data_IF_593866533916
#
_entry.id   IF_593866533916
#
_cell.length_a   1.000
_cell.length_b   1.000
_cell.length_c   1.000
_cell.angle_alpha   90.00
_cell.angle_beta   90.00
_cell.angle_gamma   90.00
#
_symmetry.space_group_name_H-M   'P 1'
#
loop_
_entity.id
_entity.type
_entity.pdbx_description
1 polymer ?
#
# COMPACT_ATOMS: atom_id res chain seq x y z
N UNK A 1 40.67 -84.06 -30.74
CA UNK A 1 41.08 -82.90 -30.24
C UNK A 1 39.73 -82.10 -31.20
N UNK A 2 39.17 -81.60 -29.67
CA UNK A 2 37.96 -80.79 -29.42
C UNK A 2 38.18 -79.43 -29.75
N UNK A 3 37.93 -78.37 -30.48
CA UNK A 3 37.81 -77.27 -30.01
C UNK A 3 36.57 -76.89 -29.32
N UNK A 4 36.70 -75.57 -28.53
CA UNK A 4 35.45 -75.36 -28.04
C UNK A 4 35.72 -74.25 -28.54
N UNK A 5 34.42 -73.34 -28.68
CA UNK A 5 34.26 -72.32 -29.49
C UNK A 5 32.94 -71.62 -28.18
N UNK A 6 34.23 -70.44 -27.11
CA UNK A 6 33.20 -69.75 -26.45
C UNK A 6 32.43 -68.44 -27.26
N UNK A 7 31.11 -68.96 -27.46
CA UNK A 7 30.44 -67.52 -28.21
C UNK A 7 30.53 -66.19 -27.01
N UNK A 8 30.85 -65.66 -26.25
CA UNK A 8 30.42 -63.98 -25.70
C UNK A 8 29.11 -63.37 -26.16
N UNK A 9 28.36 -63.36 -25.60
CA UNK A 9 27.14 -62.63 -25.85
C UNK A 9 27.27 -61.51 -25.51
N UNK A 10 27.33 -60.27 -25.96
CA UNK A 10 27.32 -58.84 -25.86
C UNK A 10 26.10 -58.35 -25.51
N UNK A 11 25.39 -58.26 -24.64
CA UNK A 11 24.23 -57.76 -24.07
C UNK A 11 23.82 -56.39 -24.08
N UNK A 12 24.01 -55.49 -25.09
CA UNK A 12 23.78 -54.02 -24.95
C UNK A 12 22.73 -53.57 -24.24
N UNK A 13 23.26 -53.47 -22.85
CA UNK A 13 21.86 -52.72 -22.46
C UNK A 13 21.80 -50.84 -22.61
N UNK A 14 20.48 -51.06 -24.02
CA UNK A 14 20.33 -49.68 -23.67
C UNK A 14 19.50 -48.66 -22.65
N UNK A 15 20.05 -48.04 -22.14
CA UNK A 15 19.66 -46.41 -21.51
C UNK A 15 19.32 -45.92 -22.23
N UNK A 16 17.06 -46.21 -22.11
CA UNK A 16 16.32 -44.88 -22.34
C UNK A 16 16.39 -44.31 -21.38
N UNK A 17 16.68 -43.00 -21.81
CA UNK A 17 16.68 -42.18 -20.86
C UNK A 17 15.27 -41.34 -21.55
N UNK A 18 14.24 -41.51 -20.09
CA UNK A 18 13.07 -41.11 -20.56
C UNK A 18 13.27 -39.62 -19.89
N UNK A 19 13.68 -38.58 -20.92
CA UNK A 19 13.06 -37.36 -20.74
C UNK A 19 11.81 -36.78 -20.03
N UNK A 20 11.80 -36.70 -18.57
CA UNK A 20 10.96 -36.27 -18.03
C UNK A 20 10.92 -34.96 -18.05
N UNK A 21 9.61 -34.55 -19.37
CA UNK A 21 9.13 -32.86 -19.18
C UNK A 21 8.43 -32.70 -18.16
N UNK A 22 9.29 -31.62 -17.66
CA UNK A 22 8.52 -31.15 -16.30
C UNK A 22 7.24 -30.50 -17.03
N UNK A 23 6.38 -30.62 -16.66
CA UNK A 23 4.74 -30.29 -16.94
C UNK A 23 4.70 -28.41 -16.46
N UNK A 24 4.61 -27.72 -17.30
CA UNK A 24 4.56 -26.53 -17.22
C UNK A 24 2.43 -26.11 -16.98
N UNK A 25 2.50 -25.18 -16.66
CA UNK A 25 1.05 -24.99 -16.49
C UNK A 25 1.14 -23.16 -16.17
N UNK A 26 1.28 -22.86 -17.28
CA UNK A 26 0.94 -21.22 -17.39
C UNK A 26 0.05 -20.37 -17.55
N UNK A 27 0.06 -19.15 -16.62
CA UNK A 27 -1.05 -18.81 -16.18
C UNK A 27 -0.92 -17.00 -17.10
N UNK A 28 -1.90 -16.71 -18.11
CA UNK A 28 -1.79 -15.40 -18.67
C UNK A 28 -2.75 -15.09 -19.43
N UNK A 29 -3.17 -13.45 -19.29
CA UNK A 29 -4.46 -13.51 -19.65
C UNK A 29 -4.28 -13.22 -21.28
N UNK A 30 -5.00 -13.79 -21.94
CA UNK A 30 -4.69 -13.56 -23.46
C UNK A 30 -5.16 -11.92 -23.95
N UNK A 31 -4.83 -11.70 -25.37
CA UNK A 31 -5.34 -10.40 -25.52
C UNK A 31 -6.55 -10.04 -25.58
N UNK A 32 -7.38 -10.98 -25.71
CA UNK A 32 -8.86 -10.86 -25.20
C UNK A 32 -9.17 -11.06 -24.49
N UNK A 33 -8.74 -11.74 -23.13
CA UNK A 33 -8.95 -11.43 -21.90
C UNK A 33 -8.30 -10.29 -20.72
N UNK A 34 -6.94 -9.79 -21.84
CA UNK A 34 -6.93 -8.71 -20.57
C UNK A 34 -7.32 -7.60 -20.91
N UNK A 35 -7.23 -7.11 -19.63
CA UNK A 35 -7.97 -5.89 -18.89
C UNK A 35 -7.30 -5.67 -18.10
N UNK A 36 -7.09 -4.28 -17.90
CA UNK A 36 -6.27 -3.43 -16.60
C UNK A 36 -7.38 -2.67 -15.93
N UNK A 37 -7.36 -2.08 -15.08
CA UNK A 37 -8.80 -1.66 -14.00
C UNK A 37 -8.35 -0.57 -13.26
N UNK A 38 -8.03 0.81 -13.13
CA UNK A 38 -8.57 1.70 -12.24
C UNK A 38 -9.75 1.92 -11.04
N UNK A 39 -9.40 0.33 -9.94
CA UNK A 39 -10.03 0.34 -8.94
C UNK A 39 -10.09 1.67 -7.81
N UNK A 40 -9.04 1.87 -7.76
CA UNK A 40 -8.73 3.19 -6.49
C UNK A 40 -8.10 4.59 -7.16
N UNK A 41 -8.77 5.60 -7.40
CA UNK A 41 -8.31 6.86 -7.80
C UNK A 41 -8.55 8.32 -7.15
N UNK A 42 -7.82 8.37 -5.91
CA UNK A 42 -8.17 9.23 -4.87
C UNK A 42 -6.70 9.87 -4.64
N UNK A 43 -7.00 11.28 -4.30
CA UNK A 43 -5.69 11.55 -3.62
C UNK A 43 -4.87 10.46 -1.95
N UNK A 44 -5.68 9.97 -2.08
CA UNK A 44 -5.52 8.76 -0.77
C UNK A 44 -4.77 7.57 -1.08
N UNK A 45 -5.22 7.14 -2.01
CA UNK A 45 -4.71 5.98 -3.22
C UNK A 45 -5.44 5.56 -4.63
N UNK A 46 -4.20 5.21 -4.87
CA UNK A 46 -4.02 4.86 -6.52
C UNK A 46 -4.19 3.32 -6.32
N UNK A 47 -4.88 2.38 -7.13
CA UNK A 47 -5.22 0.86 -7.21
C UNK A 47 -5.63 0.42 -8.64
N UNK A 48 -4.11 0.04 -9.20
CA UNK A 48 -4.73 -0.57 -10.41
C UNK A 48 -4.20 -2.47 -10.35
N UNK A 49 -5.24 -2.85 -11.20
CA UNK A 49 -5.52 -4.35 -10.87
C UNK A 49 -5.28 -4.78 -12.41
N UNK A 50 -4.96 -5.83 -12.49
CA UNK A 50 -4.64 -6.74 -13.70
C UNK A 50 -5.41 -7.97 -13.64
N UNK A 51 -6.62 -8.74 -14.29
CA UNK A 51 -6.94 -10.18 -13.59
C UNK A 51 -6.54 -10.70 -14.56
N UNK A 52 -5.96 -12.42 -13.47
CA UNK A 52 -5.21 -12.89 -14.45
C UNK A 52 -5.79 -14.46 -14.18
N UNK A 53 -6.53 -15.03 -15.60
CA UNK A 53 -7.71 -16.42 -15.61
C UNK A 53 -7.15 -17.44 -15.00
N UNK A 54 -7.83 -18.07 -13.87
CA UNK A 54 -7.57 -18.98 -13.37
C UNK A 54 -6.74 -18.98 -12.18
N UNK A 55 -5.93 -17.84 -12.31
CA UNK A 55 -4.97 -17.91 -11.21
C UNK A 55 -5.07 -16.22 -9.91
N UNK A 56 -5.53 -15.56 -10.25
CA UNK A 56 -5.96 -14.60 -9.17
C UNK A 56 -5.78 -12.65 -9.88
N UNK A 57 -5.22 -12.16 -9.35
CA UNK A 57 -5.01 -11.00 -9.43
C UNK A 57 -4.25 -10.21 -9.82
N UNK A 58 -3.25 -9.15 -10.29
CA UNK A 58 -2.69 -8.44 -9.81
C UNK A 58 -2.29 -6.77 -9.56
N UNK A 59 -2.08 -6.66 -8.30
CA UNK A 59 -2.55 -5.08 -7.94
C UNK A 59 -1.35 -4.28 -7.54
N UNK A 60 -0.94 -2.95 -8.30
CA UNK A 60 -0.12 -2.17 -8.13
C UNK A 60 -0.83 -1.09 -7.00
N UNK A 61 -0.39 -0.89 -5.93
CA UNK A 61 -1.07 -0.03 -5.35
C UNK A 61 0.09 1.37 -4.41
N UNK A 62 -0.72 2.48 -4.31
CA UNK A 62 0.57 3.52 -4.04
C UNK A 62 -0.61 4.26 -3.30
N UNK A 63 0.03 4.76 -1.93
CA UNK A 63 -0.84 5.48 -0.92
C UNK A 63 -0.47 6.68 -0.44
N UNK A 64 -0.75 7.60 -0.06
CA UNK A 64 -0.95 9.03 0.37
C UNK A 64 0.63 8.84 1.51
N UNK A 65 1.19 9.49 1.25
CA UNK A 65 2.76 9.32 1.79
C UNK A 65 4.08 10.57 2.28
N UNK A 66 4.46 11.16 3.01
CA UNK A 66 5.61 11.69 2.38
C UNK A 66 6.51 11.71 1.66
N UNK A 67 6.48 10.38 1.31
CA UNK A 67 7.62 9.86 0.31
C UNK A 67 6.66 8.79 -0.61
N UNK A 68 7.06 8.83 -2.45
CA UNK A 68 6.31 7.85 -2.77
C UNK A 68 6.31 6.78 -2.55
N UNK A 69 5.31 6.02 -2.70
CA UNK A 69 5.75 4.04 -2.71
C UNK A 69 4.88 3.25 -3.82
N UNK A 70 5.24 2.50 -3.99
CA UNK A 70 4.58 1.61 -4.78
C UNK A 70 4.21 0.05 -4.18
N UNK A 71 3.76 -0.57 -4.33
CA UNK A 71 3.37 -1.85 -3.95
C UNK A 71 2.51 -2.75 -5.02
N UNK A 72 3.25 -4.30 -4.74
CA UNK A 72 3.08 -5.01 -6.21
C UNK A 72 2.18 -6.05 -4.71
N UNK A 73 0.96 -6.68 -5.24
CA UNK A 73 0.38 -8.10 -4.73
C UNK A 73 0.11 -8.79 -6.03
N UNK A 74 0.65 -9.82 -6.24
CA UNK A 74 -0.20 -11.26 -6.72
C UNK A 74 -1.19 -11.96 -5.84
N UNK A 75 -2.66 -11.47 -6.01
CA UNK A 75 -3.18 -12.07 -5.20
C UNK A 75 -3.47 -13.10 -5.78
N UNK A 76 -4.02 -14.61 -4.77
CA UNK A 76 -3.74 -15.68 -5.65
C UNK A 76 -5.59 -16.42 -4.63
N UNK A 77 -6.14 -16.89 -5.68
CA UNK A 77 -7.24 -17.78 -5.55
C UNK A 77 -6.88 -19.14 -4.87
N UNK A 78 -5.46 -19.63 -4.61
CA UNK A 78 -5.54 -20.56 -4.18
C UNK A 78 -4.17 -20.46 -3.62
N UNK A 79 -4.06 -20.14 -2.03
CA UNK A 79 -2.39 -19.23 -1.38
C UNK A 79 -1.52 -20.20 -1.14
N UNK A 80 -0.09 -20.12 -1.24
CA UNK A 80 0.90 -20.83 -1.31
C UNK A 80 0.85 -22.07 0.04
N UNK A 81 0.77 -23.32 -0.65
CA UNK A 81 0.72 -24.18 0.36
C UNK A 81 1.97 -24.69 1.31
N UNK A 82 3.14 -23.64 0.73
CA UNK A 82 4.86 -24.10 1.14
C UNK A 82 5.24 -22.73 0.69
N UNK A 83 5.95 -21.94 1.45
CA UNK A 83 7.42 -20.96 0.78
C UNK A 83 7.96 -21.38 -0.58
N UNK A 84 8.28 -20.82 -1.08
CA UNK A 84 8.60 -20.95 -2.00
C UNK A 84 9.16 -20.08 -2.92
N UNK A 85 10.55 -20.30 -3.23
CA UNK A 85 11.27 -19.54 -3.99
C UNK A 85 10.57 -19.40 -5.46
N UNK A 86 10.44 -17.96 -5.86
CA UNK A 86 9.42 -17.74 -7.06
C UNK A 86 10.65 -16.69 -7.97
N UNK A 87 11.49 -17.29 -9.03
CA UNK A 87 12.41 -16.36 -10.60
C UNK A 87 11.03 -14.92 -10.97
N UNK A 88 11.64 -14.14 -11.42
CA UNK A 88 10.74 -13.05 -11.67
C UNK A 88 11.55 -13.05 -12.72
N UNK A 89 11.04 -13.18 -14.28
CA UNK A 89 11.61 -12.40 -15.44
C UNK A 89 10.46 -11.89 -15.97
N UNK A 90 11.95 -10.65 -17.30
CA UNK A 90 10.65 -10.23 -18.07
C UNK A 90 10.69 -10.63 -19.70
N UNK A 91 9.39 -11.26 -19.87
CA UNK A 91 9.98 -12.43 -21.12
C UNK A 91 9.57 -10.97 -22.00
N UNK A 92 9.89 -11.17 -23.56
CA UNK A 92 9.45 -9.99 -24.60
C UNK A 92 8.30 -10.69 -25.07
N UNK A 93 7.50 -9.83 -25.98
CA UNK A 93 6.53 -10.40 -26.38
C UNK A 93 6.65 -11.36 -27.99
N UNK A 94 5.88 -11.80 -28.15
CA UNK A 94 6.00 -13.06 -29.15
C UNK A 94 6.31 -12.08 -30.81
N UNK A 95 5.97 -11.08 -31.06
CA UNK A 95 5.91 -10.48 -32.14
C UNK A 95 7.50 -9.37 -32.24
N UNK A 96 8.42 -9.92 -30.99
CA UNK A 96 9.71 -9.44 -31.13
C UNK A 96 10.87 -10.16 -31.14
N UNK A 97 10.89 -11.03 -32.02
CA UNK A 97 11.74 -12.62 -32.04
C UNK A 97 13.11 -11.66 -32.09
N UNK A 98 14.18 -12.71 -31.03
CA UNK A 98 15.29 -12.68 -30.84
C UNK A 98 15.51 -11.66 -29.92
N UNK A 99 14.80 -10.91 -28.95
CA UNK A 99 14.81 -10.92 -27.86
C UNK A 99 15.38 -11.70 -26.79
N UNK A 100 16.45 -11.81 -25.62
CA UNK A 100 16.31 -12.84 -24.39
C UNK A 100 15.27 -12.27 -23.47
N UNK A 101 14.98 -12.73 -22.77
CA UNK A 101 14.32 -12.56 -21.49
C UNK A 101 15.13 -12.21 -20.45
N UNK A 102 15.20 -11.10 -19.76
CA UNK A 102 15.64 -10.05 -18.53
C UNK A 102 15.04 -10.64 -17.32
N UNK A 103 16.09 -11.17 -16.49
CA UNK A 103 15.80 -11.82 -15.18
C UNK A 103 15.67 -9.95 -14.69
N UNK A 104 14.74 -10.21 -13.62
CA UNK A 104 14.33 -9.36 -12.42
C UNK A 104 15.27 -9.38 -11.24
N UNK A 105 14.22 -10.28 -11.08
CA UNK A 105 15.10 -10.82 -9.39
C UNK A 105 14.56 -12.37 -9.31
N UNK A 106 15.00 -12.68 -7.96
CA UNK A 106 14.86 -14.07 -7.20
C UNK A 106 14.04 -13.81 -5.89
N UNK A 107 12.94 -14.33 -5.43
CA UNK A 107 11.79 -13.90 -4.45
C UNK A 107 11.66 -14.86 -3.59
N UNK A 108 10.92 -14.82 -2.71
CA UNK A 108 10.14 -15.48 -1.70
C UNK A 108 9.11 -15.34 -1.60
N UNK A 109 7.58 -16.41 -2.03
CA UNK A 109 6.07 -16.54 -1.77
C UNK A 109 5.84 -17.03 -0.77
N UNK A 110 5.82 -16.61 0.70
CA UNK A 110 5.11 -17.11 1.93
C UNK A 110 4.05 -17.76 1.92
N UNK A 111 4.36 -19.32 2.90
CA UNK A 111 3.15 -19.83 3.09
C UNK A 111 2.11 -19.14 3.29
N UNK A 112 0.42 -19.53 2.74
CA UNK A 112 -0.64 -18.54 3.41
C UNK A 112 -0.92 -17.10 2.92
N UNK A 113 0.38 -16.59 2.62
CA UNK A 113 0.03 -15.15 1.89
C UNK A 113 0.28 -15.16 0.19
N UNK A 114 -0.28 -13.98 -0.05
CA UNK A 114 0.07 -13.93 -1.19
C UNK A 114 0.95 -13.15 -1.92
N UNK A 115 1.71 -13.43 -2.94
CA UNK A 115 3.08 -12.74 -3.48
C UNK A 115 3.11 -11.30 -3.48
N UNK A 116 3.84 -10.72 -2.64
CA UNK A 116 4.35 -9.57 -2.18
C UNK A 116 5.29 -9.00 -2.67
N UNK A 117 5.69 -7.79 -3.42
CA UNK A 117 6.92 -7.21 -3.75
C UNK A 117 6.61 -5.69 -3.26
N UNK A 118 7.57 -5.02 -3.10
CA UNK A 118 7.35 -3.30 -2.70
C UNK A 118 8.79 -2.35 -3.04
N UNK A 119 8.66 -1.09 -3.15
CA UNK A 119 9.35 -0.45 -3.95
C UNK A 119 10.13 -0.36 -5.38
N UNK A 120 11.36 -0.47 -5.58
CA UNK A 120 12.22 -0.44 -7.07
C UNK A 120 11.86 -1.65 -7.69
N UNK A 121 11.57 -2.73 -6.92
CA UNK A 121 11.24 -3.79 -7.78
C UNK A 121 9.95 -3.74 -8.34
N UNK A 122 8.92 -3.33 -7.53
CA UNK A 122 7.54 -2.65 -8.01
C UNK A 122 7.62 -2.06 -9.37
N UNK A 123 8.55 -0.56 -9.54
CA UNK A 123 8.50 0.01 -10.53
C UNK A 123 9.30 -0.62 -11.44
N UNK A 124 10.27 -1.59 -11.30
CA UNK A 124 10.67 -2.51 -12.32
C UNK A 124 9.20 -3.54 -13.15
N UNK A 125 8.44 -3.63 -12.61
CA UNK A 125 7.43 -4.41 -13.33
C UNK A 125 6.57 -3.77 -14.07
N UNK A 126 6.38 -2.47 -13.80
CA UNK A 126 5.31 -1.32 -14.41
C UNK A 126 6.09 -1.09 -15.84
N UNK A 127 7.75 -0.94 -15.86
CA UNK A 127 8.39 -0.18 -16.70
C UNK A 127 8.58 -1.32 -17.62
N UNK A 128 8.76 -2.93 -17.50
CA UNK A 128 8.65 -4.42 -18.23
C UNK A 128 6.94 -4.11 -19.09
N UNK A 129 5.59 -3.72 -18.03
CA UNK A 129 4.90 -3.66 -18.97
C UNK A 129 4.80 -2.41 -19.96
N UNK A 130 5.39 -1.43 -19.54
CA UNK A 130 5.51 -0.08 -20.51
C UNK A 130 6.03 -0.92 -21.43
N UNK A 131 6.93 -1.21 -21.57
CA UNK A 131 7.89 -1.75 -22.75
C UNK A 131 6.96 -2.82 -23.55
N UNK A 132 6.27 -3.10 -23.30
CA UNK A 132 5.43 -4.33 -23.64
C UNK A 132 5.83 -4.99 -23.38
N UNK A 133 6.89 -5.77 -22.73
CA UNK A 133 7.02 -7.05 -22.35
C UNK A 133 5.75 -7.78 -21.32
N UNK A 134 6.36 -9.14 -20.30
CA UNK A 134 5.40 -10.00 -19.86
C UNK A 134 6.40 -9.91 -18.62
N UNK A 135 6.44 -9.54 -17.51
CA UNK A 135 6.64 -9.68 -15.90
C UNK A 135 6.70 -11.01 -16.04
N UNK A 136 7.01 -12.41 -16.11
CA UNK A 136 6.64 -13.38 -15.51
C UNK A 136 7.16 -14.06 -14.15
N UNK A 137 6.35 -14.32 -12.86
CA UNK A 137 6.71 -15.20 -12.22
C UNK A 137 6.74 -16.88 -12.28
N UNK A 138 7.87 -17.44 -11.99
CA UNK A 138 7.91 -18.39 -12.20
C UNK A 138 8.40 -19.67 -11.00
N UNK A 139 7.67 -20.47 -10.54
CA UNK A 139 7.79 -21.47 -9.11
C UNK A 139 7.82 -23.10 -9.16
N UNK A 140 7.67 -24.04 -8.62
CA UNK A 140 7.28 -25.15 -8.54
C UNK A 140 5.81 -25.42 -7.73
N UNK A 141 5.38 -25.94 -8.17
CA UNK A 141 4.17 -25.82 -7.99
C UNK A 141 4.31 -27.06 -6.63
N UNK A 142 3.27 -26.45 -5.28
CA UNK A 142 3.78 -27.16 -4.00
C UNK A 142 3.24 -28.53 -3.87
N UNK A 143 2.08 -28.94 -5.09
CA UNK A 143 1.56 -29.78 -4.74
C UNK A 143 2.03 -30.92 -6.06
N UNK A 144 2.29 -30.51 -6.61
CA UNK A 144 3.12 -31.33 -7.79
C UNK A 144 4.36 -30.93 -7.97
N UNK A 145 5.45 -31.75 -7.35
CA UNK A 145 6.74 -31.33 -7.45
C UNK A 145 7.05 -31.54 -8.76
N UNK A 146 6.62 -31.88 -9.95
CA UNK A 146 7.16 -32.36 -11.22
C UNK A 146 6.21 -31.23 -12.37
N UNK A 147 5.34 -30.20 -11.33
CA UNK A 147 4.83 -29.22 -12.30
C UNK A 147 5.66 -27.76 -12.20
N UNK A 148 5.99 -26.90 -13.20
CA UNK A 148 6.01 -25.75 -12.67
C UNK A 148 5.18 -24.70 -13.20
N UNK A 149 4.55 -23.69 -12.33
CA UNK A 149 4.36 -22.70 -12.51
C UNK A 149 4.35 -21.38 -13.37
N UNK A 150 3.84 -20.91 -14.19
CA UNK A 150 4.03 -19.48 -15.02
C UNK A 150 3.07 -18.79 -14.51
N UNK A 151 3.29 -17.54 -13.88
CA UNK A 151 2.08 -16.47 -13.83
C UNK A 151 2.84 -14.93 -14.47
N UNK A 152 1.81 -14.62 -15.88
CA UNK A 152 2.52 -13.80 -16.85
C UNK A 152 1.38 -12.56 -16.75
N UNK A 153 2.37 -11.33 -16.22
CA UNK A 153 1.24 -9.95 -16.64
C UNK A 153 1.27 -9.22 -17.75
N UNK A 154 -0.23 -9.60 -18.77
CA UNK A 154 -0.12 -9.68 -19.73
C UNK A 154 -0.20 -7.70 -20.11
N UNK A 155 1.03 -6.86 -20.99
CA UNK A 155 1.05 -6.17 -21.41
C UNK A 155 0.02 -5.12 -22.08
N UNK A 156 -0.95 -6.16 -22.96
CA UNK A 156 -2.41 -5.81 -23.58
C UNK A 156 -2.82 -4.68 -22.99
N UNK A 157 -3.13 -3.56 -23.42
CA UNK A 157 -3.98 -2.55 -23.05
C UNK A 157 -3.62 -1.83 -21.44
N UNK A 158 -2.38 -2.14 -21.32
CA UNK A 158 -1.88 -1.75 -20.19
C UNK A 158 -1.42 0.03 -20.09
N UNK A 159 -0.80 0.04 -21.16
CA UNK A 159 -0.40 1.67 -21.41
C UNK A 159 -1.73 3.19 -21.04
N UNK A 160 -2.84 2.67 -21.11
CA UNK A 160 -4.04 3.55 -21.07
C UNK A 160 -3.86 3.61 -19.69
N UNK A 161 -4.45 2.90 -19.07
CA UNK A 161 -4.63 2.89 -17.34
C UNK A 161 -3.29 3.38 -16.19
N UNK A 162 -1.89 2.39 -17.08
CA UNK A 162 -0.77 2.93 -16.78
C UNK A 162 -1.18 4.78 -16.68
N UNK A 163 -1.13 5.35 -17.42
CA UNK A 163 -0.79 6.72 -17.65
C UNK A 163 -1.56 7.38 -16.63
N UNK A 164 -3.30 7.12 -16.29
CA UNK A 164 -4.16 7.10 -15.37
C UNK A 164 -3.70 7.01 -13.88
N UNK A 165 -2.75 5.80 -13.85
CA UNK A 165 -2.50 5.31 -12.40
C UNK A 165 -1.13 6.36 -12.11
N UNK A 166 -0.08 6.71 -13.01
CA UNK A 166 0.82 7.81 -13.09
C UNK A 166 0.59 8.68 -12.10
N UNK A 167 -0.95 9.21 -12.82
CA UNK A 167 -1.39 10.94 -12.76
C UNK A 167 -1.54 10.90 -11.84
N UNK A 168 -2.76 9.93 -11.34
CA UNK A 168 -2.99 9.42 -9.90
C UNK A 168 -1.95 9.18 -8.55
N UNK A 169 -0.78 8.89 -8.72
CA UNK A 169 0.76 8.61 -7.66
C UNK A 169 0.68 10.01 -7.62
N UNK A 170 1.21 10.75 -8.48
CA UNK A 170 1.46 12.23 -8.90
C UNK A 170 1.16 13.23 -8.17
N UNK A 171 -0.38 12.87 -8.00
CA UNK A 171 -1.47 13.79 -7.20
C UNK A 171 -1.88 13.21 -5.57
N UNK A 172 -1.07 11.91 -4.96
CA UNK A 172 -1.57 12.02 -3.71
C UNK A 172 -1.13 13.18 -2.86
N UNK A 173 -1.65 12.88 -1.91
CA UNK A 173 -1.40 13.52 -0.56
C UNK A 173 -0.28 13.29 -0.03
N UNK A 174 1.01 14.16 0.44
CA UNK A 174 2.36 14.38 0.91
C UNK A 174 2.24 13.92 2.71
N UNK A 175 1.23 13.25 2.69
CA UNK A 175 0.92 12.71 4.14
C UNK A 175 0.50 12.11 4.17
N UNK A 176 0.22 11.09 5.11
CA UNK A 176 -0.64 9.53 5.88
C UNK A 176 -1.13 9.76 6.74
N UNK A 177 -2.52 8.93 7.04
CA UNK A 177 -3.41 9.21 8.41
C UNK A 177 -2.15 9.14 9.42
N UNK A 178 -1.35 8.14 9.78
CA UNK A 178 -0.18 8.58 10.83
C UNK A 178 0.35 9.79 11.06
N UNK A 179 0.23 10.23 9.85
CA UNK A 179 1.51 11.79 10.16
C UNK A 179 0.19 12.95 10.57
N UNK A 180 -1.47 12.55 10.71
CA UNK A 180 -2.39 13.49 11.28
C UNK A 180 -2.90 12.78 12.39
N UNK A 181 -3.00 11.60 12.86
CA UNK A 181 -3.59 10.79 13.46
C UNK A 181 -3.74 11.37 14.73
N UNK A 182 -2.58 11.80 15.48
CA UNK A 182 -2.50 12.85 16.30
C UNK A 182 -1.40 13.92 16.14
N UNK A 183 -2.09 14.78 16.20
CA UNK A 183 -2.13 16.37 15.92
C UNK A 183 -2.01 17.34 17.57
N UNK A 184 -0.66 18.11 17.60
CA UNK A 184 -0.97 19.12 18.08
C UNK A 184 -0.98 20.88 17.99
N UNK A 185 -1.89 21.87 17.85
CA UNK A 185 -2.11 22.85 17.57
C UNK A 185 -1.86 23.65 18.06
N UNK A 186 -1.80 24.93 18.18
CA UNK A 186 -1.63 26.39 19.05
C UNK A 186 -2.35 27.29 19.18
N UNK A 187 -2.73 27.96 19.93
CA UNK A 187 -3.41 29.21 19.75
C UNK A 187 -2.30 30.54 19.80
N UNK A 188 -3.01 31.57 19.11
CA UNK A 188 -2.50 32.85 19.50
C UNK A 188 -2.94 33.70 21.25
N UNK A 189 -2.52 34.57 21.82
CA UNK A 189 -2.51 35.00 23.01
C UNK A 189 -4.10 34.85 23.29
N UNK A 190 -4.67 34.92 24.50
CA UNK A 190 -6.29 34.91 24.07
C UNK A 190 -7.37 35.00 23.47
N UNK A 191 -6.71 34.24 22.06
CA UNK A 191 -7.96 34.10 20.99
C UNK A 191 -8.51 32.54 21.08
N UNK A 192 -9.81 32.93 20.58
CA UNK A 192 -10.03 31.26 20.15
C UNK A 192 -9.77 30.63 18.77
N UNK A 193 -9.39 31.41 18.06
CA UNK A 193 -8.63 31.20 16.68
C UNK A 193 -6.82 30.63 16.69
N UNK A 194 -6.71 29.66 16.26
CA UNK A 194 -5.33 28.95 16.32
C UNK A 194 -4.32 29.95 15.31
N UNK A 195 -3.14 29.92 15.76
CA UNK A 195 -2.04 30.66 14.77
C UNK A 195 -2.03 30.26 13.59
N UNK A 196 -1.16 30.81 12.46
CA UNK A 196 -1.40 30.24 11.31
C UNK A 196 -0.88 28.73 10.44
N UNK A 197 0.15 29.02 11.17
CA UNK A 197 0.84 27.19 11.07
C UNK A 197 -0.18 26.22 11.41
N UNK A 198 -0.65 26.28 12.59
CA UNK A 198 -2.02 25.08 13.56
C UNK A 198 -2.93 25.10 12.34
N UNK A 199 -3.43 26.30 11.71
CA UNK A 199 -4.48 26.32 10.63
C UNK A 199 -4.35 25.66 9.77
N UNK A 200 -2.60 25.52 8.74
CA UNK A 200 -2.50 24.95 7.70
C UNK A 200 -2.53 24.07 7.95
N UNK A 201 -2.15 23.41 9.40
CA UNK A 201 -2.28 21.82 9.80
C UNK A 201 -3.23 21.25 10.01
N UNK A 202 -4.18 22.08 10.51
CA UNK A 202 -5.69 21.80 10.46
C UNK A 202 -6.54 21.65 9.03
N UNK A 203 -5.78 22.32 7.97
CA UNK A 203 -6.57 22.32 6.73
C UNK A 203 -6.09 20.81 6.10
N UNK A 204 -4.80 20.30 6.69
CA UNK A 204 -4.75 19.21 5.97
C UNK A 204 -5.37 18.22 5.84
N UNK A 205 -5.67 18.21 8.01
CA UNK A 205 -6.52 16.96 8.42
C UNK A 205 -8.11 17.05 7.85
N UNK A 206 -8.72 18.18 7.68
CA UNK A 206 -9.45 18.24 6.95
C UNK A 206 -9.54 17.79 5.54
N UNK A 207 -8.32 18.30 4.49
CA UNK A 207 -8.88 17.47 3.48
C UNK A 207 -8.56 16.02 3.29
N UNK A 208 -7.51 15.33 4.52
CA UNK A 208 -7.71 13.95 4.45
C UNK A 208 -8.55 13.27 4.96
N UNK A 209 -9.65 14.14 6.20
CA UNK A 209 -11.01 13.93 6.55
C UNK A 209 -11.98 13.53 5.19
N UNK A 210 -12.50 14.50 3.81
CA UNK A 210 -12.77 14.92 3.23
C UNK A 210 -12.36 13.45 1.81
N UNK A 211 -11.41 12.73 1.89
CA UNK A 211 -11.36 11.66 0.89
C UNK A 211 -11.25 10.53 1.86
N UNK A 212 -11.29 10.01 3.26
CA UNK A 212 -11.20 9.12 3.94
C UNK A 212 -12.22 9.00 4.84
N UNK A 213 -13.61 8.48 4.58
CA UNK A 213 -14.93 7.87 5.28
C UNK A 213 -14.63 6.75 6.42
N UNK A 214 -13.14 6.21 6.36
CA UNK A 214 -12.98 5.40 7.78
C UNK A 214 -13.11 5.88 8.72
N UNK A 215 -12.96 7.43 9.10
CA UNK A 215 -12.59 8.51 10.16
C UNK A 215 -13.77 8.38 10.96
N UNK A 216 -13.95 7.79 11.95
CA UNK A 216 -14.75 7.23 12.90
C UNK A 216 -15.20 8.03 14.12
N UNK A 217 -13.93 8.48 14.43
CA UNK A 217 -13.77 9.02 16.08
C UNK A 217 -12.87 10.53 15.60
N UNK A 218 -13.48 11.78 16.23
CA UNK A 218 -12.36 12.55 16.37
C UNK A 218 -12.50 13.16 18.06
N UNK A 219 -11.28 13.35 18.10
CA UNK A 219 -11.25 13.72 20.34
C UNK A 219 -10.56 15.23 20.09
N UNK A 220 -11.29 15.98 20.64
CA UNK A 220 -10.64 17.27 20.81
C UNK A 220 -10.35 17.74 22.30
N UNK A 221 -9.42 18.00 22.63
CA UNK A 221 -8.66 18.25 24.18
C UNK A 221 -7.93 19.41 24.26
N UNK A 222 -8.96 19.71 24.05
CA UNK A 222 -7.93 22.23 24.56
C UNK A 222 -7.74 22.60 26.12
N UNK A 223 -6.76 22.95 26.02
CA UNK A 223 -5.99 23.54 27.57
C UNK A 223 -5.42 24.97 26.79
N UNK A 224 -5.46 26.27 28.04
CA UNK A 224 -5.02 27.00 28.22
C UNK A 224 -4.08 26.77 28.64
N UNK A 225 -3.23 28.82 28.70
CA UNK A 225 -2.20 28.62 29.99
C UNK A 225 -2.70 29.12 31.63
N UNK A 226 -1.77 29.63 31.94
CA UNK A 226 -2.52 29.94 33.76
C UNK A 226 -2.75 31.32 34.11
N UNK A 227 -2.40 32.38 33.45
CA UNK A 227 -2.47 33.48 33.51
C UNK A 227 -3.85 34.29 33.97
N UNK A 228 -4.89 33.49 33.94
CA UNK A 228 -6.45 34.09 34.45
C UNK A 228 -6.83 33.16 35.23
N UNK A 229 -7.78 33.83 35.83
CA UNK A 229 -8.89 32.57 37.31
C UNK A 229 -9.16 31.91 36.18
N UNK A 230 -9.28 30.45 37.14
CA UNK A 230 -9.92 29.17 37.20
C UNK A 230 -11.13 28.94 35.92
N UNK A 231 -11.96 29.94 36.55
CA UNK A 231 -13.22 29.50 35.35
C UNK A 231 -12.88 30.19 34.00
N UNK A 232 -12.24 31.29 33.53
CA UNK A 232 -12.03 31.75 33.01
C UNK A 232 -11.32 31.08 31.70
N UNK A 233 -10.09 30.60 32.52
CA UNK A 233 -9.33 29.71 31.46
C UNK A 233 -10.20 28.22 31.61
N UNK A 234 -11.41 27.62 31.78
CA UNK A 234 -12.26 26.65 31.83
C UNK A 234 -13.73 27.13 30.73
N UNK A 235 -14.19 28.19 30.83
CA UNK A 235 -14.58 28.87 29.73
C UNK A 235 -14.22 29.18 28.36
N UNK A 236 -12.90 29.61 28.31
CA UNK A 236 -12.70 29.56 27.21
C UNK A 236 -11.77 28.47 26.16
N UNK A 237 -11.28 27.21 26.92
CA UNK A 237 -10.72 26.02 26.66
C UNK A 237 -12.24 25.48 25.69
N UNK A 238 -13.44 25.63 26.52
CA UNK A 238 -14.53 24.94 25.99
C UNK A 238 -15.18 25.63 24.88
N UNK A 239 -15.26 27.14 25.02
CA UNK A 239 -15.06 27.23 23.48
C UNK A 239 -14.63 27.16 22.19
N UNK A 240 -13.14 26.99 22.42
CA UNK A 240 -11.91 26.40 21.82
C UNK A 240 -12.59 24.80 21.35
N UNK A 241 -12.68 24.41 22.16
CA UNK A 241 -13.55 22.96 21.95
C UNK A 241 -14.47 22.41 21.51
N UNK A 242 -15.78 23.77 20.96
CA UNK A 242 -16.88 24.04 20.34
C UNK A 242 -16.71 24.12 18.96
N UNK A 243 -15.60 25.51 19.15
CA UNK A 243 -15.89 26.01 17.37
C UNK A 243 -14.62 24.66 16.79
N UNK A 244 -13.93 23.44 17.49
CA UNK A 244 -13.39 22.88 16.54
C UNK A 244 -14.35 22.15 16.07
N UNK A 245 -15.48 21.51 16.91
CA UNK A 245 -17.00 20.49 16.73
C UNK A 245 -17.17 20.98 15.93
N UNK A 246 -17.52 22.11 15.74
CA UNK A 246 -18.42 22.96 14.79
C UNK A 246 -17.84 23.09 13.25
N UNK A 247 -16.67 23.17 13.47
CA UNK A 247 -15.33 22.82 12.15
C UNK A 247 -15.73 21.38 11.80
N UNK A 248 -15.38 20.14 12.39
CA UNK A 248 -15.48 18.84 12.29
C UNK A 248 -17.07 18.29 11.58
N UNK A 249 -18.01 18.89 12.70
CA UNK A 249 -19.04 18.80 11.74
C UNK A 249 -19.51 19.36 10.62
N UNK A 250 -19.14 20.29 10.02
CA UNK A 250 -19.02 21.27 8.56
C UNK A 250 -18.44 20.39 7.59
N UNK A 251 -16.91 19.29 7.99
CA UNK A 251 -16.72 18.15 7.02
C UNK A 251 -17.08 17.58 6.61
N UNK A 252 -18.81 17.12 7.46
CA UNK A 252 -19.46 15.94 7.26
C UNK A 252 -19.51 14.50 8.18
N UNK A 253 -18.65 14.96 9.53
CA UNK A 253 -18.40 13.40 10.63
C UNK A 253 -19.79 14.19 11.46
N UNK A 254 -20.48 13.20 12.01
CA UNK A 254 -21.53 12.64 12.50
C UNK A 254 -20.70 13.07 13.79
N UNK A 255 -22.16 13.78 14.80
CA UNK A 255 -21.75 14.47 15.67
C UNK A 255 -21.52 13.73 17.29
N UNK A 256 -22.05 12.47 17.00
CA UNK A 256 -21.51 11.31 17.99
C UNK A 256 -20.10 10.75 18.06
N UNK A 257 -19.56 11.30 16.86
CA UNK A 257 -18.05 10.90 16.28
C UNK A 257 -16.94 11.75 16.83
N UNK A 258 -17.99 12.69 17.00
CA UNK A 258 -16.66 13.97 17.56
C UNK A 258 -17.10 14.46 19.26
N UNK A 259 -15.97 14.01 20.01
CA UNK A 259 -15.78 14.24 21.58
C UNK A 259 -14.59 15.09 21.70
N UNK A 260 -15.52 16.32 22.16
CA UNK A 260 -14.85 17.67 22.60
C UNK A 260 -14.57 18.01 24.10
N UNK A 261 -13.42 18.34 24.48
CA UNK A 261 -13.05 18.67 25.91
C UNK A 261 -12.40 19.71 26.24
N UNK A 262 -13.09 21.14 27.28
CA UNK A 262 -11.88 21.55 27.79
C UNK A 262 -11.28 21.58 28.75
N UNK A 263 -10.49 21.92 29.03
CA UNK A 263 -9.07 21.01 30.56
C UNK A 263 -8.63 22.36 30.77
N UNK A 264 -9.33 23.65 30.41
CA UNK A 264 -8.83 24.89 30.75
C UNK A 264 -7.16 25.13 31.20
N UNK A 265 -6.79 25.31 32.42
CA UNK A 265 -4.80 25.26 32.44
C UNK A 265 -4.90 23.91 33.59
N UNK A 266 -5.71 22.82 33.49
CA UNK A 266 -5.34 21.33 34.14
C UNK A 266 -4.53 20.75 32.39
N UNK A 267 -3.26 19.97 33.42
CA UNK A 267 -2.11 19.39 32.64
C UNK A 267 -1.38 20.25 31.88
N UNK A 268 -0.58 20.79 32.45
CA UNK A 268 0.57 21.81 32.01
C UNK A 268 1.46 21.11 31.12
N UNK A 269 2.08 21.00 29.99
CA UNK A 269 3.49 20.19 29.53
C UNK A 269 4.10 21.03 29.80
N UNK A 270 4.36 22.37 30.41
CA UNK A 270 5.49 23.13 30.47
C UNK A 270 5.37 24.61 31.43
N UNK A 271 6.35 24.90 31.80
CA UNK A 271 6.08 25.54 32.94
C UNK A 271 5.56 27.31 32.67
N UNK A 272 4.29 27.54 33.14
CA UNK A 272 3.43 28.70 33.03
C UNK A 272 4.49 30.07 33.26
N UNK A 273 5.40 29.87 34.25
CA UNK A 273 6.58 31.34 34.62
C UNK A 273 6.86 31.51 33.15
N UNK A 274 7.28 30.98 32.35
CA UNK A 274 7.94 31.60 31.51
C UNK A 274 6.89 31.77 29.43
N UNK A 275 7.07 32.82 29.02
CA UNK A 275 6.37 33.27 27.73
C UNK A 275 6.26 31.88 27.01
N UNK A 276 7.50 31.17 26.60
CA UNK A 276 7.51 30.31 26.17
C UNK A 276 6.80 28.47 26.58
N UNK A 277 6.48 28.78 27.60
CA UNK A 277 5.97 27.54 28.33
C UNK A 277 4.43 27.54 28.54
N UNK A 278 4.08 29.06 28.55
CA UNK A 278 3.04 29.59 28.18
C UNK A 278 2.18 29.06 26.72
N UNK A 279 2.55 29.63 26.23
CA UNK A 279 2.70 28.96 24.33
C UNK A 279 2.64 27.71 23.62
N UNK A 280 3.39 26.71 25.00
CA UNK A 280 3.18 25.66 24.74
C UNK A 280 1.92 25.09 25.14
N UNK A 281 1.66 25.88 26.69
CA UNK A 281 0.27 25.46 27.41
C UNK A 281 -1.24 25.98 26.27
N UNK A 282 -0.57 26.98 25.49
CA UNK A 282 -2.15 26.93 25.09
C UNK A 282 -2.26 26.01 23.12
N UNK A 283 -2.50 24.92 24.03
CA UNK A 283 -2.20 23.78 22.61
C UNK A 283 -3.78 23.08 22.69
N UNK A 284 -4.21 22.81 20.85
CA UNK A 284 -5.39 21.32 21.42
C UNK A 284 -4.16 20.35 21.14
N UNK A 285 -4.91 19.11 21.41
CA UNK A 285 -4.74 17.97 21.03
C UNK A 285 -5.56 17.21 20.14
N UNK A 286 -5.48 16.73 18.83
CA UNK A 286 -6.60 16.43 17.91
C UNK A 286 -6.08 15.02 17.92
N UNK A 287 -6.84 13.82 17.78
CA UNK A 287 -7.17 12.42 17.89
C UNK A 287 -7.67 11.57 17.03
N UNK A 288 -7.53 11.20 15.96
CA UNK A 288 -8.26 10.46 15.04
C UNK A 288 -8.40 9.02 15.29
N UNK A 289 -9.54 8.39 14.90
CA UNK A 289 -9.71 7.07 15.02
C UNK A 289 -10.22 6.38 13.72
N UNK A 290 -10.03 5.48 13.76
CA UNK A 290 -10.33 4.90 12.50
C UNK A 290 -10.85 3.19 12.70
N UNK A 291 -12.60 3.30 12.20
CA UNK A 291 -12.69 1.57 12.40
C UNK A 291 -11.78 0.65 11.43
N UNK A 292 -11.44 -0.05 12.40
CA UNK A 292 -10.57 -1.53 11.80
C UNK A 292 -11.68 -2.42 11.20
N UNK A 293 -11.40 -2.42 9.89
CA UNK A 293 -12.38 -3.29 9.35
C UNK A 293 -11.48 -4.75 9.20
#
# INVERSE_FOLDING_TARGET
MNKWVIATIFTTFALNSVATFAMEKRYVATPQQSTWQMVANTPLECRLVHPIPNYGDAEFSSRANKKINLDFELKMRRPMGETRNVSLVSLPPSWRPGESADRITTLQFFKQFDGYIGGQTAWSLLSELEKGCYPTFSYQDWQSRDQRIEVALSSVLFQEKYNIFSDCVSNLLPYSFEDISFTILHYDRDNVQLNKASQKRLAQIAEYIRYNQDIDLVLVSTYTDSVDGKSVSQDLSERRAEVLRDYFKSLGLPEDRIQVQGYGKRRPIADNASPIGKDKNRRVVISLGRTLI
#
